data_IF_814555608811
#
_entry.id   IF_814555608811
#
_cell.length_a   1.000
_cell.length_b   1.000
_cell.length_c   1.000
_cell.angle_alpha   90.00
_cell.angle_beta   90.00
_cell.angle_gamma   90.00
#
_symmetry.space_group_name_H-M   'P 1'
#
loop_
_entity.id
_entity.type
_entity.pdbx_description
1 polymer ?
#
# COMPACT_ATOMS: atom_id res chain seq x y z
N UNK A 1 -8.44 -3.93 5.59
CA UNK A 1 -8.91 -4.92 4.19
C UNK A 1 -9.70 -4.58 2.93
N UNK A 2 -10.77 -4.14 3.56
CA UNK A 2 -12.19 -3.13 2.75
C UNK A 2 -11.71 -1.93 2.06
N UNK A 3 -11.38 -0.92 2.99
CA UNK A 3 -11.41 0.18 2.31
C UNK A 3 -10.38 0.43 1.24
N UNK A 4 -8.97 -0.22 1.21
CA UNK A 4 -7.55 -0.65 0.29
C UNK A 4 -8.47 -0.83 -1.01
N UNK A 5 -9.24 -1.93 -0.65
CA UNK A 5 -9.85 -2.43 -2.04
C UNK A 5 -10.78 -1.53 -2.96
N UNK A 6 -11.88 -0.88 -1.70
CA UNK A 6 -12.82 0.31 -2.15
C UNK A 6 -12.15 1.38 -3.00
N UNK A 7 -10.50 1.58 -2.37
CA UNK A 7 -9.88 3.07 -2.76
C UNK A 7 -9.27 2.29 -4.30
N UNK A 8 -9.02 1.33 -4.06
CA UNK A 8 -7.66 0.56 -5.64
C UNK A 8 -9.54 0.46 -6.73
N UNK A 9 -10.48 -0.02 -6.22
CA UNK A 9 -11.47 0.47 -7.27
C UNK A 9 -11.91 1.50 -7.59
N UNK A 10 -12.20 2.21 -7.01
CA UNK A 10 -12.30 3.33 -7.25
C UNK A 10 -11.50 4.50 -7.98
N UNK A 11 -10.16 3.82 -8.42
CA UNK A 11 -9.06 4.01 -9.04
C UNK A 11 -8.52 3.54 -10.41
N UNK A 12 -9.11 2.38 -10.38
CA UNK A 12 -9.03 1.51 -11.25
C UNK A 12 -10.85 1.62 -12.37
N UNK A 13 -11.84 2.85 -11.84
CA UNK A 13 -13.09 2.96 -12.66
C UNK A 13 -12.84 4.71 -13.09
N UNK A 14 -12.15 5.21 -12.24
CA UNK A 14 -11.67 6.41 -12.66
C UNK A 14 -10.89 6.84 -13.83
N UNK A 15 -9.68 5.50 -14.15
CA UNK A 15 -8.83 5.45 -14.85
C UNK A 15 -9.68 5.84 -16.50
N UNK A 16 -8.46 6.60 -17.41
CA UNK A 16 -9.06 6.59 -19.08
C UNK A 16 -9.10 5.67 -19.35
N UNK A 17 -10.53 4.90 -20.32
CA UNK A 17 -10.48 3.66 -20.85
C UNK A 17 -9.39 3.78 -21.70
N UNK A 18 -9.15 4.86 -22.55
CA UNK A 18 -7.41 4.53 -23.55
C UNK A 18 -6.36 4.11 -22.97
N UNK A 19 -6.17 4.04 -21.41
CA UNK A 19 -5.14 3.58 -20.88
C UNK A 19 -4.86 2.00 -20.80
N UNK A 20 -3.74 1.61 -21.08
CA UNK A 20 -3.53 -0.01 -20.81
C UNK A 20 -3.45 -0.72 -19.40
N UNK A 21 -4.25 -1.36 -19.79
CA UNK A 21 -5.16 -2.27 -18.66
C UNK A 21 -3.75 -2.31 -17.67
N UNK A 22 -2.44 -2.71 -17.85
CA UNK A 22 -1.36 -3.25 -16.51
C UNK A 22 -1.25 -2.05 -16.02
N UNK A 23 -1.41 -0.93 -16.78
CA UNK A 23 -1.12 0.32 -15.97
C UNK A 23 -2.21 0.96 -15.12
N UNK A 24 -3.60 0.64 -15.33
CA UNK A 24 -4.72 0.60 -14.41
C UNK A 24 -4.96 -0.11 -13.33
N UNK A 25 -4.12 -1.52 -14.17
CA UNK A 25 -3.71 -2.33 -12.33
C UNK A 25 -2.95 -2.12 -11.53
N UNK A 26 -1.77 -1.79 -11.82
CA UNK A 26 -0.75 -1.51 -11.02
C UNK A 26 -1.19 0.24 -9.96
N UNK A 27 -2.03 0.94 -10.74
CA UNK A 27 -2.15 2.54 -10.13
C UNK A 27 -3.02 1.68 -8.82
N UNK A 28 -4.50 0.80 -9.57
CA UNK A 28 -5.31 0.47 -8.90
C UNK A 28 -5.02 -0.48 -7.56
N UNK A 29 -3.80 -1.39 -7.55
CA UNK A 29 -2.77 -2.22 -6.56
C UNK A 29 -2.47 -1.77 -5.67
N UNK A 30 -2.28 -0.09 -5.77
CA UNK A 30 -1.60 0.62 -4.92
C UNK A 30 -1.80 0.57 -3.35
N UNK A 31 -3.37 0.57 -3.26
CA UNK A 31 -4.41 1.20 -2.06
C UNK A 31 -4.40 -0.08 -1.42
N UNK A 32 -4.69 -1.77 -2.30
CA UNK A 32 -5.00 -2.50 -1.79
C UNK A 32 -3.92 -3.31 -0.75
N UNK A 33 -2.63 -2.98 -1.41
CA UNK A 33 -1.54 -3.30 -0.56
C UNK A 33 -1.14 -2.46 0.50
N UNK A 34 -1.00 -1.75 0.07
CA UNK A 34 -0.60 -0.46 1.53
C UNK A 34 -1.84 -1.39 2.82
N UNK A 35 -3.35 -1.28 2.58
CA UNK A 35 -3.95 -1.91 3.87
C UNK A 35 -3.46 -3.02 3.74
N UNK A 36 -3.12 -4.00 2.84
CA UNK A 36 -2.63 -5.59 3.39
C UNK A 36 -1.49 -5.59 4.51
N UNK A 37 -0.44 -4.39 3.88
CA UNK A 37 0.43 -4.43 4.55
C UNK A 37 0.52 -3.79 6.10
N UNK A 38 -0.83 -3.04 6.22
CA UNK A 38 -1.09 -2.50 7.51
C UNK A 38 -1.21 -3.71 7.86
N UNK A 39 -2.66 -4.63 8.22
CA UNK A 39 -3.10 -5.54 8.80
C UNK A 39 -1.88 -6.84 9.00
N UNK A 40 -0.92 -6.71 7.85
CA UNK A 40 -0.41 -7.83 8.07
C UNK A 40 1.05 -7.37 9.32
N UNK A 41 1.20 -6.21 9.22
CA UNK A 41 1.91 -5.72 10.97
C UNK A 41 1.69 -5.47 12.16
N UNK A 42 -0.08 -5.24 11.95
CA UNK A 42 -1.12 -5.03 13.09
C UNK A 42 -1.12 -6.62 13.73
N UNK A 43 -0.75 -7.98 12.68
CA UNK A 43 -1.25 -9.23 12.75
C UNK A 43 0.29 -9.54 13.42
N UNK A 44 1.15 -9.26 12.95
CA UNK A 44 2.81 -9.68 13.75
C UNK A 44 2.69 -9.22 14.80
N UNK A 45 2.08 -8.05 15.08
CA UNK A 45 1.95 -6.91 16.62
C UNK A 45 1.47 -7.91 17.32
N UNK A 46 0.38 -8.59 17.28
CA UNK A 46 -0.45 -9.63 18.09
C UNK A 46 0.22 -11.43 18.37
N UNK A 47 1.26 -11.32 17.44
CA UNK A 47 1.51 -12.64 17.17
C UNK A 47 3.41 -13.38 17.52
N UNK A 48 3.73 -12.71 19.29
CA UNK A 48 5.26 -12.96 18.98
C UNK A 48 5.65 -13.83 18.35
N UNK A 49 5.56 -15.74 18.99
CA UNK A 49 5.59 -16.25 18.21
C UNK A 49 6.57 -16.62 17.39
N UNK A 50 6.38 -15.80 16.12
CA UNK A 50 6.86 -16.20 14.96
C UNK A 50 7.66 -14.44 14.32
N UNK A 51 8.01 -13.79 15.01
CA UNK A 51 8.29 -12.45 14.86
C UNK A 51 9.31 -12.70 13.89
N UNK A 52 10.79 -13.26 14.22
CA UNK A 52 11.81 -13.21 13.07
C UNK A 52 11.43 -13.40 11.47
N UNK A 53 10.94 -14.58 11.36
CA UNK A 53 10.51 -14.84 9.89
C UNK A 53 9.60 -13.38 9.35
N UNK A 54 8.45 -13.59 9.96
CA UNK A 54 7.39 -12.93 9.56
C UNK A 54 7.91 -11.57 9.16
N UNK A 55 8.43 -11.02 10.09
CA UNK A 55 9.25 -9.75 10.02
C UNK A 55 10.19 -9.61 8.89
N UNK A 56 10.79 -10.36 8.52
CA UNK A 56 11.27 -10.47 7.22
C UNK A 56 11.24 -10.46 5.93
N UNK A 57 9.66 -11.09 6.01
CA UNK A 57 8.82 -10.95 4.87
C UNK A 57 7.62 -9.93 4.78
N UNK A 58 7.77 -9.03 5.91
CA UNK A 58 7.05 -8.08 5.20
C UNK A 58 7.76 -6.84 5.43
N UNK A 59 9.08 -6.52 5.65
CA UNK A 59 9.61 -5.96 5.32
C UNK A 59 10.43 -6.01 3.47
N UNK A 60 10.17 -7.47 3.06
CA UNK A 60 10.39 -7.69 1.56
C UNK A 60 8.94 -7.36 0.93
N UNK A 61 7.97 -7.18 1.75
CA UNK A 61 6.24 -6.72 1.38
C UNK A 61 6.41 -4.97 1.22
N UNK A 62 7.28 -4.69 1.45
CA UNK A 62 7.62 -3.18 1.80
C UNK A 62 8.35 -2.33 0.11
N UNK A 63 8.84 -3.24 -0.04
CA UNK A 63 10.03 -2.95 -1.24
C UNK A 63 9.03 -2.48 -2.43
N UNK A 64 7.69 -3.16 -2.90
CA UNK A 64 6.88 -3.54 -3.73
C UNK A 64 5.76 -2.06 -3.72
N UNK A 65 5.89 -1.33 -2.28
CA UNK A 65 5.02 -0.04 -2.29
C UNK A 65 5.20 1.12 -2.88
N UNK A 66 6.89 1.46 -2.74
CA UNK A 66 7.63 2.53 -3.80
C UNK A 66 7.22 2.67 -5.55
N UNK A 67 7.50 1.05 -5.56
CA UNK A 67 7.37 0.59 -7.13
C UNK A 67 5.80 1.13 -7.33
N UNK A 68 4.76 0.53 -6.74
CA UNK A 68 3.61 1.25 -6.89
C UNK A 68 3.30 3.03 -6.64
N UNK A 69 3.79 2.81 -5.84
CA UNK A 69 3.67 4.57 -6.05
C UNK A 69 4.35 5.28 -6.33
N UNK A 70 5.26 5.05 -7.51
CA UNK A 70 5.59 5.60 -8.68
C UNK A 70 5.13 5.16 -9.58
N UNK A 71 4.36 3.91 -10.11
CA UNK A 71 3.43 4.03 -10.85
C UNK A 71 2.22 5.10 -10.76
N UNK A 72 1.98 4.81 -9.94
CA UNK A 72 0.68 5.88 -9.26
C UNK A 72 1.15 7.31 -9.38
N UNK A 73 2.34 7.86 -9.20
CA UNK A 73 2.50 9.18 -9.20
C UNK A 73 2.79 9.71 -10.48
N UNK A 74 3.88 8.90 -11.49
CA UNK A 74 4.02 8.95 -12.80
C UNK A 74 3.09 8.63 -14.24
N UNK A 75 2.34 7.61 -13.46
CA UNK A 75 1.33 7.14 -14.34
C UNK A 75 0.12 6.82 -14.14
N UNK A 76 -0.70 7.82 -13.20
CA UNK A 76 -1.81 7.77 -12.91
C UNK A 76 -3.24 8.39 -14.69
N UNK A 77 -3.94 7.64 -14.82
CA UNK A 77 -4.33 8.10 -16.16
C UNK A 77 -5.52 8.63 -15.94
N UNK A 78 -5.84 8.90 -14.17
CA UNK A 78 -7.61 9.48 -13.92
C UNK A 78 -7.36 11.12 -13.49
N UNK A 79 -8.62 11.30 -12.60
CA UNK A 79 -8.71 13.03 -12.21
C UNK A 79 -7.68 12.98 -11.31
N UNK A 80 -6.29 14.29 -11.15
CA UNK A 80 -5.60 14.59 -10.03
C UNK A 80 -6.28 14.59 -8.45
N UNK A 81 -7.42 14.81 -8.72
CA UNK A 81 -7.92 15.41 -7.49
C UNK A 81 -8.40 14.26 -6.33
N UNK A 82 -8.47 13.01 -6.72
CA UNK A 82 -9.05 11.70 -6.59
C UNK A 82 -7.04 11.09 -6.24
N UNK A 83 -6.25 11.29 -7.18
CA UNK A 83 -4.60 11.09 -6.67
C UNK A 83 -4.27 11.77 -5.62
N UNK A 84 -4.43 13.29 -5.60
CA UNK A 84 -4.10 14.34 -4.64
C UNK A 84 -4.55 13.96 -3.24
N UNK A 85 -5.73 13.45 -2.99
CA UNK A 85 -6.42 13.06 -1.46
C UNK A 85 -5.64 11.37 -1.18
N UNK A 86 -5.55 10.49 -2.53
CA UNK A 86 -5.39 9.12 -1.91
C UNK A 86 -4.20 8.82 -1.58
N UNK A 87 -2.97 9.70 -2.37
CA UNK A 87 -1.57 9.50 -2.12
C UNK A 87 -0.64 9.77 -1.13
N UNK A 88 -1.33 11.11 -0.25
CA UNK A 88 -1.09 11.59 0.95
C UNK A 88 -1.31 10.48 2.29
N UNK A 89 -2.75 10.06 1.83
CA UNK A 89 -3.36 9.32 2.81
C UNK A 89 -2.40 7.91 2.99
N UNK A 90 -2.27 7.30 2.01
CA UNK A 90 -1.29 5.87 1.68
C UNK A 90 -0.16 6.32 2.33
N UNK A 91 0.66 6.91 1.85
CA UNK A 91 1.68 7.24 2.09
C UNK A 91 1.97 7.29 4.00
N UNK A 92 0.63 8.10 4.69
CA UNK A 92 0.63 7.86 6.05
C UNK A 92 0.67 6.93 6.07
N UNK A 93 -0.31 5.93 5.66
CA UNK A 93 -0.32 4.56 6.10
C UNK A 93 0.78 3.78 6.27
N UNK A 94 1.22 3.51 5.02
CA UNK A 94 2.72 3.36 4.96
C UNK A 94 3.59 3.71 5.92
N UNK A 95 3.90 5.27 6.01
CA UNK A 95 4.49 5.64 7.14
C UNK A 95 4.24 4.82 8.24
N UNK A 96 2.98 4.83 8.90
CA UNK A 96 2.83 4.03 10.30
C UNK A 96 2.75 2.28 10.29
N UNK A 97 2.45 1.51 8.93
CA UNK A 97 3.39 0.52 8.96
C UNK A 97 4.55 0.60 9.34
N UNK A 98 5.85 1.05 8.77
CA UNK A 98 6.82 1.60 8.86
C UNK A 98 7.61 1.87 10.36
N UNK A 99 6.21 2.53 10.95
CA UNK A 99 7.01 2.70 12.42
C UNK A 99 6.36 2.04 13.30
N UNK A 100 5.33 0.93 13.18
CA UNK A 100 4.90 -0.13 14.02
C UNK A 100 6.07 -0.84 13.83
N UNK A 101 6.36 -1.66 12.46
CA UNK A 101 7.44 -2.14 12.50
C UNK A 101 8.93 -2.21 12.92
N UNK A 102 9.25 -0.94 12.59
CA UNK A 102 10.58 -0.38 13.73
C UNK A 102 10.55 -0.73 14.87
N UNK A 103 8.99 -0.04 15.85
CA UNK A 103 9.10 -0.51 17.05
C UNK A 103 8.94 -1.85 17.70
N UNK A 104 8.63 -2.87 16.69
CA UNK A 104 8.76 -3.93 16.74
C UNK A 104 9.87 -4.71 16.64
N UNK A 105 10.99 -4.35 15.87
CA UNK A 105 12.05 -4.83 15.84
C UNK A 105 13.43 -3.71 16.79
N UNK A 106 13.16 -2.88 17.43
CA UNK A 106 14.05 -1.63 17.85
C UNK A 106 13.96 -1.14 18.94
N UNK A 107 12.30 -1.78 19.28
CA UNK A 107 11.86 -0.93 20.74
C UNK A 107 11.69 -2.22 22.01
N UNK A 108 12.61 -3.52 21.51
CA UNK A 108 13.73 -4.67 21.95
C UNK A 108 14.96 -4.04 22.56
#
# INVERSE_FOLDING_TARGET
MLFGFLAGFAYFEQAKPNTPLYLRLLTAAYCPAVDLIFWFSVWISQNHRYQHFWIKVFFSMQYVLPILLAVSIFGYPGPKRLHFLLVPLMLLLWACTFFMSYFSVVGE
#
